data_IF_176481698241
#
_entry.id   IF_176481698241
#
_cell.length_a   1.000
_cell.length_b   1.000
_cell.length_c   1.000
_cell.angle_alpha   90.00
_cell.angle_beta   90.00
_cell.angle_gamma   90.00
#
_symmetry.space_group_name_H-M   'P 1'
#
loop_
_entity.id
_entity.type
_entity.pdbx_description
1 polymer ?
#
# COMPACT_ATOMS: atom_id res chain seq x y z
N UNK A 1 12.60 21.77 -7.14
CA UNK A 1 11.43 21.12 -5.60
C UNK A 1 11.89 20.00 -4.95
N UNK A 2 11.51 20.05 -3.70
CA UNK A 2 12.02 19.30 -2.49
C UNK A 2 10.85 18.28 -2.89
N UNK A 3 11.80 16.75 -3.20
CA UNK A 3 10.75 15.63 -2.88
C UNK A 3 9.72 15.89 -4.01
N UNK A 4 8.61 16.44 -4.11
CA UNK A 4 7.49 16.82 -5.00
C UNK A 4 7.36 16.89 -6.06
N UNK A 5 8.39 17.66 -6.52
CA UNK A 5 8.55 18.20 -7.74
C UNK A 5 9.50 17.07 -8.70
N UNK A 6 10.20 15.89 -8.21
CA UNK A 6 11.59 15.24 -8.69
C UNK A 6 11.19 14.38 -9.56
N UNK A 7 11.19 14.77 -10.64
CA UNK A 7 11.06 14.02 -11.78
C UNK A 7 11.52 12.21 -11.72
N UNK A 8 12.52 12.56 -11.29
CA UNK A 8 13.88 11.03 -11.03
C UNK A 8 12.66 10.00 -10.37
N UNK A 9 11.86 10.00 -9.53
CA UNK A 9 10.78 8.74 -9.18
C UNK A 9 9.33 9.58 -9.31
N UNK A 10 8.08 8.27 -10.12
CA UNK A 10 7.81 8.70 -10.20
C UNK A 10 6.06 8.43 -8.99
N UNK A 11 4.94 8.60 -9.40
CA UNK A 11 3.97 8.76 -8.54
C UNK A 11 4.26 7.06 -8.12
N UNK A 12 3.87 6.48 -8.88
CA UNK A 12 3.51 4.70 -8.53
C UNK A 12 4.90 4.53 -7.63
N UNK A 13 6.29 4.60 -7.99
CA UNK A 13 7.30 4.17 -7.25
C UNK A 13 7.53 4.90 -5.76
N UNK A 14 6.77 5.99 -5.93
CA UNK A 14 6.88 6.94 -4.87
C UNK A 14 6.31 6.40 -3.63
N UNK A 15 4.66 5.99 -4.63
CA UNK A 15 3.61 5.37 -3.71
C UNK A 15 4.59 3.50 -2.73
N UNK A 16 4.91 3.46 -3.70
CA UNK A 16 5.82 2.06 -3.12
C UNK A 16 6.28 1.98 -2.24
N UNK A 17 7.30 3.25 -2.76
CA UNK A 17 8.28 3.32 -1.49
C UNK A 17 7.67 4.21 0.15
N UNK A 18 6.21 4.19 -0.14
CA UNK A 18 5.90 5.02 1.19
C UNK A 18 5.12 3.98 1.81
N UNK A 19 4.61 2.80 1.30
CA UNK A 19 3.99 1.77 1.76
C UNK A 19 5.51 1.12 2.45
N UNK A 20 6.38 0.49 1.70
CA UNK A 20 7.55 -0.03 2.33
C UNK A 20 8.16 1.13 4.03
N UNK A 21 7.83 2.19 3.51
CA UNK A 21 8.60 2.83 5.15
C UNK A 21 7.50 2.37 6.08
N UNK A 22 6.13 3.02 5.43
CA UNK A 22 5.22 3.17 6.52
C UNK A 22 5.32 1.62 7.58
N UNK A 23 4.95 0.46 6.84
CA UNK A 23 4.87 -0.87 7.20
C UNK A 23 6.69 -0.91 7.98
N UNK A 24 7.60 -0.75 7.69
CA UNK A 24 8.66 -0.92 8.50
C UNK A 24 8.71 -0.13 9.73
N UNK A 25 7.87 1.02 9.85
CA UNK A 25 8.03 1.74 11.21
C UNK A 25 6.47 1.47 11.42
N UNK A 26 5.72 0.59 11.06
CA UNK A 26 4.16 0.10 11.97
C UNK A 26 3.47 1.31 11.85
N UNK A 27 3.50 2.00 11.00
CA UNK A 27 2.06 3.03 10.86
C UNK A 27 1.10 2.48 10.59
N UNK A 28 0.32 1.58 11.17
CA UNK A 28 -0.63 1.38 10.31
C UNK A 28 -1.94 1.95 9.57
N UNK A 29 -2.07 2.96 10.64
CA UNK A 29 -2.95 3.66 9.74
C UNK A 29 -2.83 4.25 9.02
N UNK A 30 -2.17 5.05 8.70
CA UNK A 30 -0.44 5.60 7.44
C UNK A 30 -0.95 4.76 6.01
N UNK A 31 -0.44 3.45 6.83
CA UNK A 31 -0.17 2.69 5.70
C UNK A 31 -1.76 2.03 4.75
N UNK A 32 -2.63 1.86 5.72
CA UNK A 32 -4.12 1.64 5.03
C UNK A 32 -4.33 3.05 4.36
N UNK A 33 -3.85 4.04 4.16
CA UNK A 33 -4.25 5.24 3.46
C UNK A 33 -3.36 5.51 2.27
N UNK A 34 -1.89 5.26 2.81
CA UNK A 34 -1.34 5.13 1.41
C UNK A 34 -1.65 4.09 0.38
N UNK A 35 -1.66 2.55 1.16
CA UNK A 35 -2.52 1.61 0.35
C UNK A 35 -3.52 1.93 -0.72
N UNK A 36 -4.65 2.52 -0.42
CA UNK A 36 -5.70 2.84 -1.09
C UNK A 36 -5.04 4.27 -2.09
N UNK A 37 -4.06 5.35 -1.63
CA UNK A 37 -3.61 5.96 -3.01
C UNK A 37 -2.42 5.18 -3.98
N UNK A 38 -2.06 4.31 -3.33
CA UNK A 38 -1.17 3.35 -3.83
C UNK A 38 -1.62 3.02 -4.95
N UNK A 39 -2.86 2.11 -4.79
CA UNK A 39 -3.44 1.55 -5.87
C UNK A 39 -4.46 2.79 -7.14
N UNK A 40 -4.49 3.63 -6.60
CA UNK A 40 -4.87 4.87 -7.66
C UNK A 40 -3.63 5.29 -8.11
N UNK A 41 -2.29 5.34 -8.01
CA UNK A 41 -1.43 5.57 -8.75
C UNK A 41 -0.68 4.56 -9.41
N UNK A 42 -1.41 3.61 -9.39
CA UNK A 42 -1.26 2.21 -10.46
C UNK A 42 -0.53 0.80 -9.72
N UNK A 43 -0.30 1.34 -8.42
CA UNK A 43 0.63 -0.04 -7.97
C UNK A 43 -0.71 -1.26 -7.34
N UNK A 44 -0.29 -2.36 -8.98
CA UNK A 44 -0.89 -3.70 -8.13
C UNK A 44 -1.48 -4.02 -7.07
N UNK A 45 -2.15 -5.34 -6.62
CA UNK A 45 -2.18 -6.04 -5.46
C UNK A 45 -0.77 -7.13 -5.29
N UNK A 46 -0.83 -7.37 -6.40
CA UNK A 46 0.62 -8.41 -6.79
C UNK A 46 1.83 -7.60 -6.09
N UNK A 47 2.07 -6.49 -7.04
CA UNK A 47 3.30 -5.55 -6.10
C UNK A 47 2.93 -4.95 -4.87
N UNK A 48 2.02 -5.07 -4.55
CA UNK A 48 1.80 -4.75 -2.54
C UNK A 48 1.78 -5.65 -1.90
N UNK A 49 1.64 -7.37 -2.52
CA UNK A 49 1.97 -8.08 -1.32
C UNK A 49 3.29 -8.48 -1.87
N UNK A 50 4.41 -8.02 -3.04
CA UNK A 50 6.13 -8.23 -2.89
C UNK A 50 6.15 -7.13 -1.71
N UNK A 51 5.80 -5.80 -1.56
CA UNK A 51 6.68 -4.92 -0.96
C UNK A 51 6.38 -5.78 0.43
N UNK A 52 5.19 -6.46 1.27
CA UNK A 52 4.91 -6.76 2.09
C UNK A 52 5.62 -7.60 2.53
N UNK A 53 6.22 -8.78 1.15
CA UNK A 53 7.49 -9.62 1.53
C UNK A 53 8.36 -9.48 2.02
N UNK A 54 8.89 -8.35 1.16
CA UNK A 54 10.22 -7.81 1.66
C UNK A 54 10.36 -7.00 2.90
N UNK A 55 9.29 -6.20 3.58
CA UNK A 55 8.47 -6.05 4.98
C UNK A 55 8.91 -7.18 5.82
N UNK A 56 8.81 -8.50 5.04
CA UNK A 56 8.91 -9.63 5.98
C UNK A 56 10.57 -9.90 5.78
N UNK A 57 11.03 -9.77 5.42
CA UNK A 57 12.22 -10.26 4.77
C UNK A 57 13.38 -9.50 6.08
N UNK A 58 13.24 -7.72 5.95
CA UNK A 58 13.81 -6.99 6.69
C UNK A 58 13.35 -6.53 7.78
N UNK A 59 12.00 -6.57 8.44
CA UNK A 59 11.48 -6.17 9.64
C UNK A 59 10.72 -7.11 10.48
N UNK A 60 10.74 -8.34 9.87
CA UNK A 60 10.47 -9.69 10.76
C UNK A 60 9.08 -10.46 10.26
N UNK A 61 8.28 -11.37 10.91
CA UNK A 61 7.18 -11.42 10.38
C UNK A 61 6.17 -11.05 10.68
N UNK A 62 6.29 -10.91 12.24
CA UNK A 62 4.82 -9.81 12.79
C UNK A 62 4.67 -8.86 11.88
N UNK A 63 5.48 -7.67 11.79
CA UNK A 63 5.23 -6.76 10.93
C UNK A 63 4.99 -6.95 9.51
N UNK A 64 5.13 -7.95 8.67
CA UNK A 64 4.41 -8.32 7.66
C UNK A 64 3.37 -8.85 7.59
N UNK A 65 2.55 -9.58 8.75
CA UNK A 65 1.44 -10.08 8.91
C UNK A 65 0.70 -9.08 8.76
N UNK A 66 0.74 -7.82 10.37
CA UNK A 66 0.52 -6.83 10.41
C UNK A 66 -0.22 -5.85 8.91
N UNK A 67 1.03 -5.87 7.97
CA UNK A 67 0.23 -5.33 6.58
C UNK A 67 -0.09 -6.23 5.49
N UNK A 68 -0.46 -7.21 5.89
CA UNK A 68 -1.36 -8.20 4.96
C UNK A 68 -2.58 -7.73 5.67
N UNK A 69 -2.56 -7.85 6.97
CA UNK A 69 -4.57 -7.73 6.91
C UNK A 69 -4.93 -6.70 7.15
N UNK A 70 -4.11 -5.21 7.00
CA UNK A 70 -4.39 -3.76 6.40
C UNK A 70 -4.67 -4.35 4.77
N UNK A 71 -3.94 -4.70 3.88
CA UNK A 71 -3.87 -5.18 2.55
C UNK A 71 -5.39 -5.71 2.31
N UNK A 72 -5.47 -6.65 3.18
CA UNK A 72 -6.88 -7.17 2.82
C UNK A 72 -7.77 -6.94 3.05
N UNK A 73 -8.18 -6.00 4.18
CA UNK A 73 -9.02 -5.24 4.64
C UNK A 73 -9.23 -4.25 3.18
N UNK A 74 -8.45 -3.25 2.77
CA UNK A 74 -8.10 -1.95 1.93
C UNK A 74 -8.94 -2.76 0.63
N UNK A 75 -8.47 -4.36 0.16
CA UNK A 75 -9.03 -4.81 -0.60
C UNK A 75 -10.52 -5.15 -0.49
N UNK A 76 -10.48 -5.72 0.65
CA UNK A 76 -12.24 -5.91 0.62
C UNK A 76 -13.15 -4.48 0.27
N UNK A 77 -12.40 -3.72 1.40
CA UNK A 77 -13.67 -2.20 1.00
C UNK A 77 -13.55 -2.00 -0.50
N UNK A 78 -12.74 -2.00 -0.73
CA UNK A 78 -12.70 -0.85 -2.52
C UNK A 78 -13.26 -2.34 -3.19
N UNK A 79 -13.14 -3.61 -3.43
CA UNK A 79 -14.60 -4.80 -3.90
C UNK A 79 -15.83 -4.21 -3.50
N UNK A 80 -16.16 -3.93 -2.46
CA UNK A 80 -17.65 -3.69 -1.81
C UNK A 80 -17.75 -2.66 -2.62
N UNK A 81 -17.15 -1.26 -2.16
CA UNK A 81 -17.65 -0.27 -2.68
C UNK A 81 -17.81 -0.31 -4.68
N UNK A 82 -17.06 -0.70 -5.21
CA UNK A 82 -17.43 -1.57 -6.40
C UNK A 82 -18.49 -2.37 -7.18
N UNK A 83 -18.89 -3.05 -5.70
CA UNK A 83 -19.72 -3.65 -5.86
C UNK A 83 -21.53 -3.14 -5.71
N UNK A 84 -21.22 -2.17 -4.27
CA UNK A 84 -22.47 -0.99 -4.13
C UNK A 84 -22.69 -0.41 -5.15
N UNK A 85 -21.71 0.36 -5.94
CA UNK A 85 -22.10 1.07 -7.59
C UNK A 85 -22.60 0.06 -8.49
N UNK A 86 -22.32 -1.14 -8.48
CA UNK A 86 -22.87 -1.63 -9.66
C UNK A 86 -24.31 -2.23 -9.54
N UNK A 87 -24.67 -2.13 -8.06
CA UNK A 87 -26.21 -2.40 -7.90
C UNK A 87 -26.89 -0.92 -8.27
N UNK A 88 -26.94 0.17 -8.48
CA UNK A 88 -27.59 1.35 -8.83
C UNK A 88 -27.61 1.16 -10.21
#
# INVERSE_FOLDING_TARGET
GFGWGDKCINRKTRSMMNLAMLGALGKMEEWSIHCKGAQRNGVTKDEIRAIIHVIGIYCGVPQALECFRAANKVFADADLSIKNKNKD
#
